data_IF_031393697640
#
_entry.id   IF_031393697640
#
_cell.length_a   1.000
_cell.length_b   1.000
_cell.length_c   1.000
_cell.angle_alpha   90.00
_cell.angle_beta   90.00
_cell.angle_gamma   90.00
#
_symmetry.space_group_name_H-M   'P 1'
#
loop_
_entity.id
_entity.type
_entity.pdbx_description
1 polymer ?
#
# COMPACT_ATOMS: atom_id res chain seq x y z
N UNK A 1 7.77 -1.76 -14.10
CA UNK A 1 6.68 -1.02 -13.24
C UNK A 1 5.23 -2.12 -12.80
N UNK A 2 4.13 -1.61 -12.10
CA UNK A 2 2.95 -2.53 -11.75
C UNK A 2 2.11 -1.29 -11.75
N UNK A 3 1.12 -1.47 -12.76
CA UNK A 3 0.09 -0.47 -12.52
C UNK A 3 -1.34 -1.05 -11.77
N UNK A 4 -1.95 -0.87 -10.83
CA UNK A 4 -2.90 -1.45 -9.95
C UNK A 4 -4.22 -0.65 -9.81
N UNK A 5 -4.83 -0.18 -10.82
CA UNK A 5 -6.27 0.45 -10.34
C UNK A 5 -6.92 -0.54 -11.13
N UNK A 6 -8.82 -0.15 -10.48
CA UNK A 6 -10.18 -0.64 -10.93
C UNK A 6 -10.74 -1.56 -9.70
N UNK A 7 -11.97 -1.53 -9.77
CA UNK A 7 -12.47 -2.51 -8.81
C UNK A 7 -12.35 -3.53 -8.47
N UNK A 8 -11.35 -4.21 -9.43
CA UNK A 8 -10.70 -5.77 -8.79
C UNK A 8 -9.20 -5.94 -8.53
N UNK A 9 -9.19 -6.18 -6.75
CA UNK A 9 -8.08 -6.37 -6.39
C UNK A 9 -6.85 -7.34 -7.21
N UNK A 10 -5.51 -6.93 -6.68
CA UNK A 10 -4.41 -7.83 -7.45
C UNK A 10 -3.99 -8.46 -6.18
N UNK A 11 -4.74 -9.43 -6.28
CA UNK A 11 -4.25 -10.69 -4.88
C UNK A 11 -3.94 -11.87 -5.79
N UNK A 12 -3.25 -12.85 -4.68
CA UNK A 12 -2.88 -14.08 -4.86
C UNK A 12 -1.14 -13.92 -6.05
N UNK A 13 -1.36 -14.83 -6.67
CA UNK A 13 0.08 -14.98 -7.77
C UNK A 13 0.41 -13.54 -8.49
N UNK A 14 -0.66 -13.19 -8.98
CA UNK A 14 -0.81 -11.05 -9.52
C UNK A 14 -0.20 -10.28 -8.27
N UNK A 15 -0.32 -10.34 -7.01
CA UNK A 15 -0.09 -9.79 -5.88
C UNK A 15 1.35 -9.79 -5.91
N UNK A 16 2.15 -11.01 -6.14
CA UNK A 16 3.59 -11.21 -6.18
C UNK A 16 4.41 -11.02 -7.32
N UNK A 17 3.63 -10.78 -8.65
CA UNK A 17 4.25 -10.67 -9.59
C UNK A 17 4.22 -8.46 -9.72
N UNK A 18 3.10 -8.36 -9.34
CA UNK A 18 3.17 -6.70 -8.63
C UNK A 18 4.27 -6.16 -7.85
N UNK A 19 4.59 -7.11 -6.60
CA UNK A 19 5.33 -6.68 -5.41
C UNK A 19 6.66 -6.85 -5.90
N UNK A 20 7.07 -7.84 -6.98
CA UNK A 20 8.39 -8.04 -7.85
C UNK A 20 8.88 -6.98 -8.52
N UNK A 21 8.12 -6.08 -9.14
CA UNK A 21 8.32 -4.75 -10.08
C UNK A 21 8.94 -3.87 -8.85
N UNK A 22 9.55 -3.41 -9.59
CA UNK A 22 10.98 -2.11 -8.82
C UNK A 22 9.43 -0.71 -8.66
N UNK A 23 8.69 -0.28 -8.95
CA UNK A 23 7.81 0.75 -8.94
C UNK A 23 6.14 -0.01 -9.25
N UNK A 24 5.35 0.40 -8.05
CA UNK A 24 3.77 0.41 -8.21
C UNK A 24 3.24 1.42 -8.25
N UNK A 25 2.45 1.49 -9.12
CA UNK A 25 1.57 2.92 -9.43
C UNK A 25 -0.18 2.06 -9.18
N UNK A 26 -0.75 3.09 -8.06
CA UNK A 26 -2.19 2.65 -7.71
C UNK A 26 -2.68 3.70 -8.04
N UNK A 27 -4.32 3.67 -8.36
CA UNK A 27 -5.63 4.56 -7.94
C UNK A 27 -5.94 4.33 -6.90
N UNK A 28 -6.33 5.10 -6.06
CA UNK A 28 -7.64 5.15 -5.35
C UNK A 28 -7.95 4.11 -4.86
N UNK A 29 -8.92 3.50 -6.13
CA UNK A 29 -9.78 1.91 -6.40
C UNK A 29 -8.84 1.12 -6.08
N UNK A 30 -7.39 0.75 -6.21
CA UNK A 30 -6.55 0.02 -6.34
C UNK A 30 -6.29 -0.78 -4.70
N UNK A 31 -6.17 -2.08 -4.79
CA UNK A 31 -5.98 -3.12 -3.87
C UNK A 31 -4.85 -4.09 -4.19
N UNK A 32 -4.23 -3.98 -3.58
CA UNK A 32 -2.77 -5.54 -3.63
C UNK A 32 -2.93 -6.05 -2.18
N UNK A 33 -2.41 -6.94 -2.62
CA UNK A 33 -2.52 -8.24 -1.37
C UNK A 33 -1.82 -9.22 -1.68
N UNK A 34 -1.11 -10.37 -0.80
CA UNK A 34 -1.51 -11.84 -0.95
C UNK A 34 -2.43 -12.47 -0.81
N UNK A 35 -3.52 -12.61 -0.56
CA UNK A 35 -4.91 -13.41 0.13
C UNK A 35 -6.16 -11.65 -0.31
N UNK A 36 -6.67 -12.78 -1.14
CA UNK A 36 -8.12 -11.64 -1.17
C UNK A 36 -8.88 -11.67 0.14
N UNK A 37 -9.51 -10.68 0.44
CA UNK A 37 -10.78 -10.08 1.61
C UNK A 37 -11.20 -11.26 2.13
N UNK A 38 -11.67 -11.89 1.21
CA UNK A 38 -12.90 -13.36 1.20
C UNK A 38 -11.95 -14.36 1.48
N UNK A 39 -11.00 -14.57 1.44
CA UNK A 39 -10.58 -15.69 1.73
C UNK A 39 -9.89 -15.58 3.04
N UNK A 40 -9.47 -14.04 3.43
CA UNK A 40 -8.92 -13.97 4.75
C UNK A 40 -9.98 -14.39 6.00
N UNK A 41 -11.58 -13.06 5.49
CA UNK A 41 -12.47 -13.71 6.55
C UNK A 41 -12.97 -15.44 6.38
N UNK A 42 -12.71 -16.36 5.59
CA UNK A 42 -13.06 -17.69 5.75
C UNK A 42 -12.05 -18.58 6.54
N UNK A 43 -10.85 -18.14 6.64
CA UNK A 43 -9.69 -18.59 7.05
C UNK A 43 -9.54 -17.86 8.75
N UNK A 44 -10.12 -16.85 9.02
CA UNK A 44 -10.16 -15.89 10.34
C UNK A 44 -11.11 -15.52 11.22
N UNK A 45 -12.53 -15.68 10.39
CA UNK A 45 -13.37 -15.53 10.71
C UNK A 45 -14.15 -13.97 10.99
N UNK A 46 -15.25 -13.82 10.24
CA UNK A 46 -15.80 -13.07 10.12
C UNK A 46 -16.05 -11.45 11.33
N UNK A 47 -15.74 -11.92 12.42
CA UNK A 47 -15.54 -11.19 13.46
C UNK A 47 -14.48 -10.48 13.62
N UNK A 48 -13.17 -11.39 13.26
CA UNK A 48 -11.74 -10.82 12.97
C UNK A 48 -11.39 -10.17 11.74
N UNK A 49 -12.20 -10.35 10.70
CA UNK A 49 -12.16 -9.63 9.65
C UNK A 49 -13.47 -10.12 8.53
N UNK A 50 -14.15 -9.29 8.20
CA UNK A 50 -15.39 -8.56 7.68
C UNK A 50 -15.26 -8.17 6.03
N UNK A 51 -14.87 -9.13 5.32
CA UNK A 51 -15.06 -9.02 3.55
C UNK A 51 -15.70 -7.39 3.22
N UNK A 52 -17.04 -7.63 3.80
CA UNK A 52 -17.75 -7.05 3.21
C UNK A 52 -18.21 -5.41 3.91
N UNK A 53 -17.20 -4.85 5.36
CA UNK A 53 -16.82 -3.97 5.08
C UNK A 53 -15.51 -3.28 4.21
N UNK A 54 -15.97 -2.66 3.56
CA UNK A 54 -15.45 -1.84 2.29
C UNK A 54 -14.27 -0.98 3.04
N UNK A 55 -14.44 -0.50 4.21
CA UNK A 55 -13.57 0.49 5.01
C UNK A 55 -12.58 -0.71 5.41
N UNK A 56 -12.75 -1.45 6.22
CA UNK A 56 -11.51 -2.06 6.42
C UNK A 56 -10.88 -3.11 5.51
N UNK A 57 -11.37 -3.32 4.50
CA UNK A 57 -10.78 -3.85 3.29
C UNK A 57 -9.80 -2.77 2.62
N UNK A 58 -10.14 -1.56 2.43
CA UNK A 58 -9.35 -0.33 1.94
C UNK A 58 -8.29 -0.18 2.85
N UNK A 59 -7.92 0.07 4.25
CA UNK A 59 -7.68 0.08 5.23
C UNK A 59 -6.44 -1.03 5.48
N UNK A 60 -6.90 -2.06 4.69
CA UNK A 60 -5.91 -2.98 4.80
C UNK A 60 -5.23 -3.23 3.85
N UNK A 61 -5.40 -2.89 2.53
CA UNK A 61 -5.25 -3.60 0.55
C UNK A 61 -4.81 -2.76 -0.11
N UNK A 62 -6.48 -1.30 0.20
CA UNK A 62 -6.22 -0.06 -0.49
C UNK A 62 -4.96 0.46 -0.45
N UNK A 63 -4.99 1.33 -1.74
CA UNK A 63 -4.30 2.12 -2.48
C UNK A 63 -3.09 3.47 -1.04
N UNK A 64 -4.11 3.91 -0.70
CA UNK A 64 -3.79 5.06 0.66
C UNK A 64 -2.87 4.17 1.86
N UNK A 65 -3.02 2.78 2.05
CA UNK A 65 -2.86 2.12 3.24
C UNK A 65 -1.00 1.46 2.53
N UNK A 66 -1.33 1.33 1.27
CA UNK A 66 0.36 0.55 0.80
C UNK A 66 0.79 1.81 0.22
N UNK A 67 0.15 2.93 0.19
CA UNK A 67 1.03 4.19 -0.01
C UNK A 67 1.91 4.25 1.27
N UNK A 68 1.37 4.64 2.27
CA UNK A 68 1.77 5.11 3.60
C UNK A 68 2.81 4.12 4.03
N UNK A 69 2.63 2.56 4.10
CA UNK A 69 3.44 1.70 4.54
C UNK A 69 4.09 1.40 3.41
N UNK A 70 4.71 1.95 2.49
CA UNK A 70 6.08 1.99 1.31
C UNK A 70 5.21 1.13 0.18
N UNK A 71 4.62 0.54 -0.10
CA UNK A 71 4.50 -0.75 -1.00
C UNK A 71 3.96 -0.23 -2.17
N UNK A 72 3.58 1.29 -2.61
CA UNK A 72 2.78 1.61 -3.72
C UNK A 72 3.89 2.63 -3.59
N UNK A 73 4.50 3.06 -4.94
CA UNK A 73 5.72 4.34 -5.27
C UNK A 73 4.35 5.41 -5.45
N UNK A 74 3.56 5.50 -6.46
CA UNK A 74 2.31 6.62 -6.69
C UNK A 74 1.11 6.46 -6.85
N UNK A 75 0.55 7.30 -5.93
CA UNK A 75 -1.19 7.07 -6.23
C UNK A 75 -1.58 8.27 -6.48
N UNK A 76 -2.53 8.10 -7.81
CA UNK A 76 -3.11 8.90 -8.75
C UNK A 76 -4.49 8.70 -8.15
N UNK A 77 -5.10 9.96 -8.65
CA UNK A 77 -7.14 9.60 -9.08
C UNK A 77 -6.79 8.29 -10.29
N UNK A 78 -8.53 8.21 -9.93
CA UNK A 78 -8.82 7.40 -11.08
C UNK A 78 -8.94 7.75 -12.38
N UNK A 79 -8.44 8.25 -12.86
CA UNK A 79 -8.28 9.18 -14.72
C UNK A 79 -7.05 8.79 -15.12
N UNK A 80 -7.43 8.25 -17.06
CA UNK A 80 -6.20 8.22 -17.64
C UNK A 80 -5.29 8.81 -17.72
N UNK A 81 -4.92 10.01 -17.42
CA UNK A 81 -4.80 11.62 -17.68
C UNK A 81 -3.50 11.46 -16.30
N UNK A 82 -4.10 11.05 -15.23
CA UNK A 82 -3.32 10.82 -14.03
C UNK A 82 -2.63 9.31 -14.36
N UNK A 83 -2.38 8.71 -14.59
CA UNK A 83 -2.09 7.43 -15.06
C UNK A 83 -1.00 7.61 -16.12
N UNK A 84 -1.21 7.90 -16.79
CA UNK A 84 0.06 8.65 -18.33
C UNK A 84 0.89 9.50 -17.56
N UNK A 85 0.39 10.58 -16.77
CA UNK A 85 1.33 11.43 -16.24
C UNK A 85 2.40 10.61 -15.18
N UNK A 86 1.61 9.98 -14.21
CA UNK A 86 2.87 8.96 -13.35
C UNK A 86 3.54 7.91 -13.94
N UNK A 87 2.95 7.74 -15.40
CA UNK A 87 4.02 6.72 -16.25
C UNK A 87 5.19 7.48 -16.94
N UNK A 88 4.57 8.22 -17.35
CA UNK A 88 5.73 9.41 -18.13
C UNK A 88 6.54 9.64 -17.08
N UNK A 89 6.26 10.09 -15.77
CA UNK A 89 7.06 10.52 -15.32
C UNK A 89 8.54 9.51 -14.38
N UNK A 90 8.07 8.38 -14.54
CA UNK A 90 8.27 6.68 -14.49
C UNK A 90 9.65 6.21 -15.20
N UNK A 91 9.14 6.69 -16.83
CA UNK A 91 9.83 6.89 -17.77
C UNK A 91 10.55 7.65 -18.04
N UNK A 92 11.03 9.17 -17.44
CA UNK A 92 12.08 9.67 -16.98
C UNK A 92 12.74 9.69 -16.20
N UNK A 93 12.93 8.45 -14.90
CA UNK A 93 13.66 8.61 -13.69
C UNK A 93 14.99 7.59 -14.48
N UNK A 94 15.78 7.98 -14.16
CA UNK A 94 17.24 7.34 -14.10
C UNK A 94 17.31 5.63 -13.52
N UNK A 95 18.74 5.09 -13.77
CA UNK A 95 18.38 4.10 -13.37
C UNK A 95 18.77 4.29 -11.84
N UNK A 96 19.75 5.30 -11.72
CA UNK A 96 20.17 5.22 -9.86
C UNK A 96 18.78 5.78 -8.97
N UNK A 97 17.76 6.33 -9.64
CA UNK A 97 16.62 6.80 -9.05
C UNK A 97 15.29 5.56 -8.73
N UNK A 98 15.03 4.65 -9.91
CA UNK A 98 14.80 3.47 -9.88
C UNK A 98 15.86 2.54 -9.04
N UNK A 99 16.64 2.39 -8.54
CA UNK A 99 17.32 1.75 -8.23
C UNK A 99 17.00 2.27 -6.47
N UNK A 100 16.95 3.60 -6.05
CA UNK A 100 16.82 3.83 -5.17
C UNK A 100 15.06 3.91 -4.19
N UNK A 101 13.99 3.71 -5.55
CA UNK A 101 12.76 2.39 -5.30
C UNK A 101 12.95 1.10 -5.38
N UNK A 102 13.46 1.07 -5.41
CA UNK A 102 13.46 -0.26 -5.87
C UNK A 102 13.82 -1.06 -3.82
N UNK A 103 13.66 -2.07 -3.27
CA UNK A 103 13.75 -2.90 -2.03
C UNK A 103 15.07 -3.46 -2.53
N UNK A 104 16.27 -3.12 -1.91
CA UNK A 104 17.37 -2.82 -2.12
C UNK A 104 17.82 -4.53 -1.71
N UNK A 105 17.99 -5.45 -2.07
CA UNK A 105 18.68 -7.17 -1.61
C UNK A 105 17.96 -7.56 -0.71
N UNK A 106 17.99 -9.09 -1.04
CA UNK A 106 17.19 -9.87 -0.08
C UNK A 106 17.09 -9.82 1.45
N UNK A 107 18.55 -9.79 1.82
CA UNK A 107 18.83 -9.73 3.14
C UNK A 107 18.27 -8.59 3.96
N UNK A 108 18.53 -7.11 3.30
CA UNK A 108 17.83 -6.20 3.67
C UNK A 108 16.25 -5.86 3.56
N UNK A 109 15.94 -6.68 2.84
CA UNK A 109 14.12 -7.31 2.55
C UNK A 109 14.13 -8.05 3.76
N UNK A 110 14.52 -8.83 4.00
CA UNK A 110 13.79 -9.37 5.00
C UNK A 110 14.53 -9.36 6.29
N UNK A 111 15.23 -8.67 6.69
CA UNK A 111 15.56 -8.14 7.89
C UNK A 111 14.85 -6.45 8.24
N UNK A 112 13.94 -6.12 7.20
CA UNK A 112 13.21 -5.08 7.32
C UNK A 112 11.89 -5.67 7.73
N UNK A 113 11.04 -6.85 7.00
CA UNK A 113 10.42 -7.45 7.41
C UNK A 113 9.88 -8.21 8.27
N UNK A 114 11.14 -8.58 9.19
CA UNK A 114 11.31 -8.97 10.70
C UNK A 114 11.30 -7.74 11.40
N UNK A 115 11.83 -6.68 11.57
CA UNK A 115 11.56 -5.73 12.34
C UNK A 115 9.66 -5.07 11.90
N UNK A 116 9.42 -5.18 10.89
CA UNK A 116 8.11 -4.90 10.78
C UNK A 116 7.06 -5.64 11.61
N UNK A 117 7.67 -7.58 11.64
CA UNK A 117 6.52 -8.14 12.46
C UNK A 117 6.66 -8.18 13.82
N UNK A 118 8.09 -7.70 14.26
CA UNK A 118 8.61 -7.81 15.74
C UNK A 118 7.39 -5.91 16.48
N UNK A 119 7.72 -4.83 15.63
CA UNK A 119 6.73 -3.84 15.52
C UNK A 119 5.47 -4.00 15.94
N UNK A 120 4.76 -4.95 15.08
CA UNK A 120 3.54 -5.26 15.00
C UNK A 120 3.32 -5.88 15.90
N UNK A 121 4.26 -7.15 16.67
CA UNK A 121 4.09 -7.95 17.64
C UNK A 121 4.10 -7.28 19.23
N UNK A 122 4.69 -6.04 19.36
CA UNK A 122 4.81 -5.54 20.57
C UNK A 122 3.98 -3.92 20.39
N UNK A 123 3.72 -3.83 19.31
CA UNK A 123 2.24 -2.76 19.22
C UNK A 123 0.96 -3.47 19.80
N UNK A 124 0.43 -4.82 18.68
CA UNK A 124 -0.20 -5.00 18.59
C UNK A 124 -1.65 -4.49 18.36
N UNK A 125 -1.23 -3.36 17.17
CA UNK A 125 -2.17 -2.99 16.39
C UNK A 125 -3.88 -2.93 15.97
N UNK A 126 -4.90 -2.81 16.83
CA UNK A 126 -6.27 -3.04 16.53
C UNK A 126 -6.40 -2.77 14.78
N UNK A 127 -6.38 -2.03 14.20
CA UNK A 127 -6.53 -1.46 13.07
C UNK A 127 -5.48 -0.81 12.23
N UNK A 128 -5.10 -0.83 10.90
CA UNK A 128 -3.75 -0.23 10.17
C UNK A 128 -4.27 1.20 10.53
N UNK A 129 -4.82 1.98 11.08
CA UNK A 129 -4.75 3.40 11.68
C UNK A 129 -3.86 3.39 12.66
N UNK A 130 -3.77 2.11 13.93
CA UNK A 130 -2.45 2.44 14.85
C UNK A 130 -1.67 2.80 14.18
N UNK A 131 -1.24 1.99 13.07
CA UNK A 131 0.47 1.93 12.69
C UNK A 131 0.47 3.12 11.56
N UNK A 132 -0.41 3.71 10.70
CA UNK A 132 -0.28 5.22 10.70
C UNK A 132 -0.34 6.21 11.64
N UNK A 133 -0.68 6.12 13.12
CA UNK A 133 -0.82 6.96 13.79
C UNK A 133 1.06 6.68 14.17
N UNK A 134 1.58 5.57 14.27
CA UNK A 134 2.68 5.59 14.58
C UNK A 134 3.60 5.94 13.53
N UNK A 135 3.36 6.09 12.54
CA UNK A 135 4.15 6.69 11.24
C UNK A 135 4.50 8.06 11.07
N UNK A 136 3.29 8.92 12.22
CA UNK A 136 2.98 10.23 12.15
C UNK A 136 1.75 10.85 12.07
N UNK A 137 1.22 10.23 11.34
CA UNK A 137 -0.80 10.43 10.88
C UNK A 137 -0.86 11.28 12.17
N UNK A 138 -1.44 12.04 12.16
CA UNK A 138 -1.96 12.79 13.80
C UNK A 138 -3.63 12.34 13.77
N UNK A 139 -3.98 12.24 12.48
CA UNK A 139 -5.51 12.39 12.17
C UNK A 139 -5.79 11.04 11.01
N UNK A 140 -5.46 10.10 11.34
CA UNK A 140 -5.52 8.55 10.44
C UNK A 140 -6.77 8.45 10.16
N UNK A 141 -7.76 8.60 11.04
CA UNK A 141 -9.19 8.56 10.23
C UNK A 141 -10.09 9.76 9.49
N UNK A 142 -9.59 10.43 9.14
CA UNK A 142 -9.62 11.46 7.79
C UNK A 142 -9.09 11.45 6.44
N UNK A 143 -8.06 10.19 6.87
CA UNK A 143 -7.03 10.16 5.72
C UNK A 143 -8.05 9.25 4.56
N UNK A 144 -8.84 8.48 4.95
CA UNK A 144 -9.53 7.58 4.16
C UNK A 144 -10.47 8.35 2.92
N UNK A 145 -10.98 9.40 4.06
CA UNK A 145 -11.43 10.41 2.96
C UNK A 145 -11.79 11.33 2.50
N UNK A 146 -10.15 11.75 1.94
CA UNK A 146 -9.46 12.73 1.42
C UNK A 146 -9.44 11.95 0.42
N UNK A 147 -9.54 13.09 -0.75
CA UNK A 147 -9.39 13.23 -1.86
C UNK A 147 -7.52 12.47 -2.18
N UNK A 148 -7.12 12.55 -3.15
CA UNK A 148 -6.04 11.57 -3.63
C UNK A 148 -4.82 12.78 -3.37
N UNK A 149 -5.63 14.43 -3.79
CA UNK A 149 -4.50 15.15 -3.39
C UNK A 149 -4.39 15.95 -2.44
N UNK A 150 -5.49 15.74 -1.65
CA UNK A 150 -5.18 16.70 -0.05
C UNK A 150 -4.70 15.41 0.80
N UNK A 151 -4.72 14.20 0.76
CA UNK A 151 -3.75 13.28 0.90
C UNK A 151 -2.66 12.81 1.15
N UNK A 152 -2.33 13.43 -0.25
CA UNK A 152 -0.95 13.47 -0.29
C UNK A 152 -0.10 14.57 0.03
N UNK A 153 -0.84 15.79 0.23
CA UNK A 153 -0.06 17.18 1.01
C UNK A 153 -0.02 16.97 2.45
N UNK A 154 -0.39 16.04 3.08
CA UNK A 154 -0.39 15.62 4.50
C UNK A 154 -0.19 14.38 5.39
N UNK A 155 -0.11 13.05 3.94
CA UNK A 155 0.28 12.32 4.81
C UNK A 155 1.79 11.84 4.89
N UNK A 156 2.22 11.01 5.97
CA UNK A 156 3.48 10.53 6.38
C UNK A 156 3.53 9.28 6.32
N UNK A 157 4.72 8.92 5.13
CA UNK A 157 5.14 7.40 5.10
C UNK A 157 6.02 7.08 6.22
N UNK A 158 5.64 5.77 5.90
CA UNK A 158 6.66 4.69 6.71
C UNK A 158 8.26 5.14 6.13
N UNK A 159 9.21 5.36 7.10
CA UNK A 159 10.38 5.79 7.07
C UNK A 159 10.92 4.59 6.14
N UNK A 160 11.84 4.72 5.16
CA UNK A 160 12.61 3.22 4.65
C UNK A 160 13.84 3.60 5.18
N UNK A 161 14.68 2.22 5.43
CA UNK A 161 15.66 2.28 6.16
C UNK A 161 16.69 1.98 5.19
#
# INVERSE_FOLDING_TARGET
VAVVGSKVGCFGGMGFVAAATDVIVMNEEGRIGLTGPEVIEQEMGKDEFDASNKALVYRTTGAKHKYIIGDCNYLVEDTVGDFKAALAEVADLSMEAIEKMRRIGSLKLVQEQQGLVKLVAEMQPKDSMDLWKYYGNENPAELPEMTTEEFLKVVKRRPRA
#
